data_IF_067682392632
#
_entry.id   IF_067682392632
#
_cell.length_a   1.000
_cell.length_b   1.000
_cell.length_c   1.000
_cell.angle_alpha   90.00
_cell.angle_beta   90.00
_cell.angle_gamma   90.00
#
_symmetry.space_group_name_H-M   'P 1'
#
loop_
_entity.id
_entity.type
_entity.pdbx_description
1 polymer ?
#
# COMPACT_ATOMS: atom_id res chain seq x y z
N UNK A 1 47.09 24.65 42.22
CA UNK A 1 46.16 23.40 41.68
C UNK A 1 45.04 24.25 40.30
N UNK A 2 45.72 24.12 38.85
CA UNK A 2 44.38 25.09 38.19
C UNK A 2 44.42 23.50 37.65
N UNK A 3 42.86 24.20 37.38
CA UNK A 3 41.61 23.45 37.02
C UNK A 3 42.42 23.16 35.40
N UNK A 4 42.11 21.99 35.00
CA UNK A 4 42.37 21.57 33.80
C UNK A 4 40.83 21.97 33.22
N UNK A 5 40.28 22.60 32.40
CA UNK A 5 39.23 22.51 31.23
C UNK A 5 39.45 22.19 29.47
N UNK A 6 38.83 21.17 29.55
CA UNK A 6 39.28 21.20 28.22
C UNK A 6 38.11 21.45 27.18
N UNK A 7 38.89 22.32 26.31
CA UNK A 7 38.57 23.03 25.36
C UNK A 7 38.36 22.21 24.15
N UNK A 8 37.74 21.85 24.01
CA UNK A 8 36.69 21.29 22.75
C UNK A 8 35.55 20.55 22.90
N UNK A 9 34.19 21.08 23.25
CA UNK A 9 33.19 20.40 23.45
C UNK A 9 32.35 20.81 21.92
N UNK A 10 33.39 19.89 21.05
CA UNK A 10 32.13 20.36 19.26
C UNK A 10 30.75 20.24 19.94
N UNK A 11 29.91 21.36 20.02
CA UNK A 11 28.46 21.31 20.41
C UNK A 11 27.85 20.53 18.77
N UNK A 12 27.58 18.96 18.52
CA UNK A 12 27.11 18.94 17.97
C UNK A 12 25.70 19.17 17.46
N UNK A 13 25.58 20.03 16.64
CA UNK A 13 24.40 20.72 16.23
C UNK A 13 23.14 19.42 16.66
N UNK A 14 22.03 19.37 17.18
CA UNK A 14 21.04 17.67 16.91
C UNK A 14 20.38 18.23 15.72
N UNK A 15 20.36 17.08 14.99
CA UNK A 15 19.58 16.97 13.89
C UNK A 15 18.24 17.64 13.31
N UNK A 16 17.80 18.27 12.40
CA UNK A 16 16.76 18.95 12.37
C UNK A 16 15.57 18.38 12.66
N UNK A 17 14.58 17.95 13.45
CA UNK A 17 13.16 17.41 14.29
C UNK A 17 11.95 17.17 13.27
N UNK A 18 12.45 17.42 11.68
CA UNK A 18 12.39 17.35 10.73
C UNK A 18 12.67 15.92 10.01
N UNK A 19 14.23 15.46 10.14
CA UNK A 19 14.32 13.94 9.70
C UNK A 19 13.22 13.14 9.83
N UNK A 20 12.69 12.83 8.73
CA UNK A 20 11.52 11.92 8.17
C UNK A 20 12.51 11.06 8.56
N UNK A 21 11.96 9.80 9.27
CA UNK A 21 12.46 8.45 9.88
C UNK A 21 13.05 7.87 8.45
N UNK A 22 13.75 7.51 8.23
CA UNK A 22 14.32 6.62 6.70
C UNK A 22 12.55 5.37 6.29
N UNK A 23 11.68 6.24 5.38
CA UNK A 23 11.01 4.97 5.30
C UNK A 23 10.76 4.40 4.89
N UNK A 24 10.79 2.75 5.65
CA UNK A 24 10.52 1.93 5.26
C UNK A 24 9.28 1.39 4.28
N UNK A 25 9.36 2.20 3.46
CA UNK A 25 8.06 1.86 1.87
C UNK A 25 8.89 1.66 0.83
N UNK A 26 8.49 0.63 0.86
CA UNK A 26 8.99 -0.18 -1.02
C UNK A 26 9.09 0.80 -1.80
N UNK A 27 7.63 1.62 -1.56
CA UNK A 27 6.95 2.50 -2.73
C UNK A 27 7.97 3.86 -2.83
N UNK A 28 8.55 3.92 -1.64
CA UNK A 28 9.34 5.12 -1.56
C UNK A 28 10.28 5.15 -2.65
N UNK A 29 11.50 3.69 -3.06
CA UNK A 29 12.34 3.71 -3.59
C UNK A 29 12.15 3.43 -4.77
N UNK A 30 11.05 3.09 -5.75
CA UNK A 30 10.76 3.20 -6.65
C UNK A 30 10.75 4.28 -7.57
N UNK A 31 11.04 3.84 -8.79
CA UNK A 31 11.34 5.92 -9.51
C UNK A 31 10.00 6.09 -9.98
N UNK A 32 10.17 7.40 -9.87
CA UNK A 32 8.62 7.95 -10.38
C UNK A 32 8.16 7.90 -11.79
N UNK A 33 9.13 7.37 -12.33
CA UNK A 33 9.18 6.65 -14.10
C UNK A 33 7.65 5.58 -14.15
N UNK A 34 6.66 5.27 -15.23
CA UNK A 34 5.65 4.54 -15.27
C UNK A 34 6.70 3.06 -14.93
N UNK A 35 6.00 2.57 -14.18
CA UNK A 35 6.75 0.92 -13.60
C UNK A 35 5.89 -0.18 -14.07
N UNK A 36 6.10 -1.04 -14.56
CA UNK A 36 5.57 -2.14 -15.23
C UNK A 36 4.92 -2.24 -14.12
N UNK A 37 3.86 -3.45 -14.32
CA UNK A 37 3.31 -4.39 -12.75
C UNK A 37 4.05 -5.63 -12.78
N UNK A 38 5.46 -5.87 -13.46
CA UNK A 38 5.91 -6.97 -13.13
C UNK A 38 7.46 -6.05 -12.02
N UNK A 39 8.09 -5.31 -12.85
CA UNK A 39 8.64 -4.10 -11.73
C UNK A 39 8.51 -4.24 -10.08
N UNK A 40 7.01 -3.81 -10.54
CA UNK A 40 6.16 -3.04 -9.33
C UNK A 40 5.58 -4.23 -8.06
N UNK A 41 5.76 -5.72 -8.68
CA UNK A 41 4.89 -6.63 -7.92
C UNK A 41 5.80 -6.92 -6.82
N UNK A 42 7.33 -7.20 -6.57
CA UNK A 42 7.68 -7.41 -5.37
C UNK A 42 7.32 -6.24 -4.03
N UNK A 43 7.58 -5.04 -4.10
CA UNK A 43 7.30 -4.23 -3.56
C UNK A 43 5.77 -3.86 -3.07
N UNK A 44 4.89 -4.40 -3.92
CA UNK A 44 3.32 -4.37 -3.61
C UNK A 44 3.10 -5.44 -2.71
N UNK A 45 4.11 -6.97 -2.94
CA UNK A 45 4.24 -8.11 -1.95
C UNK A 45 4.41 -7.88 -0.43
N UNK A 46 5.79 -6.87 -0.94
CA UNK A 46 6.36 -6.37 0.63
C UNK A 46 5.27 -5.25 1.57
N UNK A 47 4.72 -4.51 1.10
CA UNK A 47 3.28 -3.98 1.81
C UNK A 47 2.11 -4.95 1.99
N UNK A 48 2.04 -6.30 1.49
CA UNK A 48 1.02 -7.09 1.49
C UNK A 48 1.24 -8.39 2.25
N UNK A 49 2.45 -8.67 3.23
CA UNK A 49 3.10 -9.20 4.07
C UNK A 49 1.78 -10.38 4.25
N UNK A 50 0.73 -9.72 5.13
CA UNK A 50 -0.24 -9.97 6.05
C UNK A 50 -1.41 -11.10 4.94
N UNK A 51 -0.78 -12.23 5.57
CA UNK A 51 -1.95 -13.07 4.94
C UNK A 51 -3.91 -12.64 4.71
N UNK A 52 -3.90 -12.23 5.79
CA UNK A 52 -5.52 -11.49 5.96
C UNK A 52 -5.88 -10.36 5.59
N UNK A 53 -4.23 -8.96 5.22
CA UNK A 53 -4.76 -7.80 4.45
C UNK A 53 -4.70 -8.00 3.15
N UNK A 54 -3.85 -9.25 2.57
CA UNK A 54 -4.22 -10.58 1.00
C UNK A 54 -5.84 -10.47 1.11
N UNK A 55 -6.18 -11.19 1.75
CA UNK A 55 -7.70 -12.06 1.63
C UNK A 55 -8.45 -10.72 2.08
N UNK A 56 -8.54 -9.45 2.52
CA UNK A 56 -8.96 -8.15 2.31
C UNK A 56 -9.25 -7.22 1.12
N UNK A 57 -8.13 -7.88 0.66
CA UNK A 57 -7.70 -6.78 -0.52
C UNK A 57 -8.42 -7.64 -1.86
N UNK A 58 -8.63 -9.16 -1.86
CA UNK A 58 -8.79 -10.35 -2.50
C UNK A 58 -10.90 -10.06 -2.27
N UNK A 59 -11.24 -10.04 -1.41
CA UNK A 59 -12.35 -9.74 -1.00
C UNK A 59 -13.34 -8.62 -1.36
N UNK A 60 -12.54 -7.48 -1.24
CA UNK A 60 -12.80 -6.02 -1.58
C UNK A 60 -13.15 -6.05 -2.88
N UNK A 61 -12.09 -6.32 -3.57
CA UNK A 61 -11.68 -6.25 -5.12
C UNK A 61 -12.84 -7.04 -5.46
N UNK A 62 -12.99 -8.31 -5.44
CA UNK A 62 -14.27 -8.94 -6.00
C UNK A 62 -15.52 -8.50 -5.95
N UNK A 63 -15.87 -7.55 -4.46
CA UNK A 63 -17.07 -7.45 -4.48
C UNK A 63 -17.55 -6.20 -5.36
N UNK A 64 -16.49 -4.97 -5.27
CA UNK A 64 -15.77 -4.14 -6.35
C UNK A 64 -16.83 -4.87 -7.52
N UNK A 65 -15.71 -5.76 -8.00
CA UNK A 65 -16.43 -6.24 -8.89
C UNK A 65 -17.83 -6.94 -9.47
N UNK A 66 -18.39 -7.64 -8.66
CA UNK A 66 -19.46 -8.11 -8.68
C UNK A 66 -20.33 -6.79 -8.26
N UNK A 67 -20.44 -5.58 -7.95
CA UNK A 67 -20.81 -4.44 -8.17
C UNK A 67 -20.57 -3.73 -9.25
N UNK A 68 -19.82 -3.67 -9.75
CA UNK A 68 -19.70 -3.04 -11.27
C UNK A 68 -20.46 -3.77 -12.22
N UNK A 69 -20.19 -5.36 -12.23
CA UNK A 69 -21.55 -6.08 -12.75
C UNK A 69 -22.68 -6.12 -12.93
N UNK A 70 -23.06 -6.15 -12.13
CA UNK A 70 -24.81 -5.92 -11.52
C UNK A 70 -25.08 -4.61 -11.91
N UNK A 71 -24.37 -2.97 -11.79
CA UNK A 71 -24.83 -1.69 -11.96
C UNK A 71 -25.10 -1.61 -13.75
N UNK A 72 -24.18 -2.82 -14.41
CA UNK A 72 -24.52 -3.38 -15.67
C UNK A 72 -25.59 -3.61 -15.91
N UNK A 73 -25.28 -5.11 -15.49
CA UNK A 73 -26.84 -6.01 -15.42
C UNK A 73 -27.99 -5.42 -14.99
N UNK A 74 -28.23 -4.61 -14.07
CA UNK A 74 -29.74 -4.41 -13.38
C UNK A 74 -29.70 -2.60 -14.15
N UNK A 75 -29.32 -1.99 -15.01
CA UNK A 75 -28.83 -0.61 -14.93
C UNK A 75 -28.93 0.43 -13.32
N UNK A 76 -28.56 0.08 -12.42
CA UNK A 76 -28.27 0.50 -10.88
C UNK A 76 -26.96 1.12 -10.85
N UNK A 77 -27.01 2.90 -11.44
CA UNK A 77 -25.82 2.88 -11.79
C UNK A 77 -25.14 3.48 -10.02
N UNK A 78 -25.90 3.44 -9.39
CA UNK A 78 -26.05 3.63 -7.65
C UNK A 78 -24.53 2.20 -7.27
N UNK A 79 -24.94 1.51 -7.73
CA UNK A 79 -23.32 0.43 -7.68
C UNK A 79 -22.33 0.36 -8.36
N UNK A 80 -21.91 1.91 -8.87
CA UNK A 80 -20.66 2.09 -9.83
C UNK A 80 -20.16 2.74 -8.80
N UNK A 81 -20.57 3.38 -7.58
CA UNK A 81 -20.35 4.08 -6.19
C UNK A 81 -20.14 3.01 -4.87
N UNK A 82 -20.85 2.05 -4.73
CA UNK A 82 -20.63 1.48 -3.98
C UNK A 82 -19.52 0.44 -4.27
N UNK A 83 -18.71 -0.03 -5.15
CA UNK A 83 -17.84 -0.51 -5.78
C UNK A 83 -16.50 -0.10 -5.59
N UNK A 84 -15.86 1.05 -5.81
CA UNK A 84 -14.96 1.87 -4.45
C UNK A 84 -15.06 1.65 -3.09
N UNK A 85 -16.27 2.04 -2.92
CA UNK A 85 -16.00 1.88 -1.52
C UNK A 85 -16.03 0.74 -0.87
N UNK A 86 -16.47 -0.37 -1.13
CA UNK A 86 -15.92 -1.92 -0.69
C UNK A 86 -14.61 -2.56 -1.57
N UNK A 87 -14.23 -1.54 -2.60
CA UNK A 87 -12.95 -2.18 -2.84
C UNK A 87 -11.93 -1.52 -1.81
N UNK A 88 -12.04 -0.30 -1.75
CA UNK A 88 -10.72 0.57 -1.15
C UNK A 88 -11.41 0.28 0.64
N UNK A 89 -12.27 0.51 0.86
CA UNK A 89 -13.10 0.21 2.41
C UNK A 89 -11.65 -0.98 3.48
N UNK A 90 -11.77 -2.42 2.16
CA UNK A 90 -11.82 -3.59 2.56
C UNK A 90 -9.78 -3.39 2.58
N UNK A 91 -9.65 -2.90 1.64
CA UNK A 91 -7.97 -2.54 1.60
C UNK A 91 -7.46 -1.41 2.71
N UNK A 92 -8.16 -0.37 2.82
CA UNK A 92 -7.62 0.86 3.72
C UNK A 92 -7.54 -0.31 5.09
N UNK A 93 -8.88 -1.08 5.75
CA UNK A 93 -8.94 -1.50 6.98
C UNK A 93 -7.39 -2.18 6.68
N UNK A 94 -6.96 -3.39 5.97
CA UNK A 94 -6.11 -3.79 5.44
C UNK A 94 -4.81 -3.58 6.00
N UNK A 95 -4.67 -2.11 5.54
CA UNK A 95 -3.21 -1.07 5.56
C UNK A 95 -2.90 -0.45 6.91
N UNK A 96 -4.15 -0.20 6.85
CA UNK A 96 -4.42 0.90 8.50
C UNK A 96 -4.16 0.32 9.58
N UNK A 97 -4.75 -1.06 9.91
CA UNK A 97 -5.18 -1.94 11.28
C UNK A 97 -4.29 -3.06 11.20
N UNK A 98 -4.07 -3.61 9.75
CA UNK A 98 -3.29 -4.82 9.84
C UNK A 98 -1.99 -5.04 9.81
N UNK A 99 -1.26 -4.27 8.78
CA UNK A 99 -0.24 -3.74 8.34
C UNK A 99 0.44 -2.36 8.79
N UNK A 100 0.04 -1.94 9.46
CA UNK A 100 0.04 -0.54 9.93
C UNK A 100 1.00 0.38 9.17
N UNK A 101 1.04 0.18 7.15
CA UNK A 101 1.10 0.86 6.29
C UNK A 101 0.58 1.62 5.48
N UNK A 102 1.01 2.59 4.79
CA UNK A 102 0.15 3.14 3.78
C UNK A 102 -0.31 2.63 2.58
N UNK A 103 -1.23 2.67 1.98
CA UNK A 103 -1.46 2.29 0.82
C UNK A 103 -0.75 2.83 -0.59
N UNK A 104 -0.35 1.56 -1.32
CA UNK A 104 0.29 1.88 -2.81
C UNK A 104 -0.90 2.90 -3.53
N UNK A 105 -2.28 2.93 -3.71
CA UNK A 105 -3.18 3.79 -3.92
C UNK A 105 -2.70 5.46 -4.03
N UNK A 106 -2.26 5.41 -2.89
CA UNK A 106 -1.87 7.38 -2.99
C UNK A 106 -0.88 7.92 -3.81
N UNK A 107 0.37 6.55 -4.01
CA UNK A 107 0.79 7.23 -4.85
C UNK A 107 1.43 6.59 -6.58
N UNK A 108 0.35 5.62 -6.57
CA UNK A 108 -0.21 4.64 -7.48
C UNK A 108 -1.03 3.92 -7.96
N UNK A 109 -2.70 5.18 -8.15
CA UNK A 109 -3.36 4.60 -7.92
C UNK A 109 -3.80 3.47 -8.93
N UNK A 110 -3.56 3.92 -10.41
CA UNK A 110 -3.41 2.80 -11.48
C UNK A 110 -2.88 1.81 -11.10
N UNK A 111 -1.32 1.07 -10.70
CA UNK A 111 -0.54 0.48 -10.76
C UNK A 111 -1.09 -0.37 -9.70
N UNK A 112 -1.57 0.22 -8.24
CA UNK A 112 -2.62 -0.54 -7.22
C UNK A 112 -3.63 -1.21 -7.37
N UNK A 113 -4.71 -0.64 -8.15
CA UNK A 113 -5.21 -1.15 -8.91
C UNK A 113 -4.98 -2.96 -9.83
N UNK A 114 -3.92 -2.55 -10.84
CA UNK A 114 -4.16 -3.61 -11.27
C UNK A 114 -3.33 -4.49 -10.52
N UNK A 115 -2.57 -4.09 -9.87
CA UNK A 115 -1.60 -5.10 -9.04
C UNK A 115 -2.78 -5.59 -7.81
N UNK A 116 -3.91 -5.17 -7.37
CA UNK A 116 -5.51 -5.93 -6.82
C UNK A 116 -5.87 -7.22 -7.77
N UNK A 117 -6.29 -6.60 -8.83
CA UNK A 117 -6.50 -7.28 -10.02
C UNK A 117 -5.56 -8.83 -10.53
N UNK A 118 -4.02 -8.84 -10.67
CA UNK A 118 -3.20 -9.68 -10.55
C UNK A 118 -3.41 -10.32 -9.44
N UNK A 119 -3.55 -9.79 -7.72
CA UNK A 119 -3.98 -10.61 -7.01
C UNK A 119 -5.11 -11.40 -6.62
N UNK A 120 -6.10 -11.25 -6.96
CA UNK A 120 -7.58 -12.00 -7.01
C UNK A 120 -7.04 -12.81 -8.02
N UNK A 121 -6.73 -12.69 -8.88
CA UNK A 121 -6.52 -13.97 -10.24
C UNK A 121 -5.36 -15.09 -9.70
N UNK A 122 -4.59 -14.49 -9.49
CA UNK A 122 -3.42 -15.27 -8.39
C UNK A 122 -4.53 -16.32 -7.30
N UNK A 123 -5.23 -15.55 -6.25
CA UNK A 123 -5.86 -16.23 -5.47
C UNK A 123 -6.84 -17.34 -6.28
N UNK A 124 -7.64 -16.96 -7.05
CA UNK A 124 -8.91 -18.25 -7.55
C UNK A 124 -7.91 -18.94 -8.30
N UNK A 125 -6.84 -18.61 -8.63
CA UNK A 125 -5.57 -19.68 -8.95
C UNK A 125 -5.07 -20.47 -7.95
N UNK A 126 -5.23 -20.48 -6.64
CA UNK A 126 -4.91 -20.99 -5.74
C UNK A 126 -2.99 -21.12 -5.57
N UNK A 127 -2.59 -19.72 -6.37
CA UNK A 127 -1.41 -19.33 -6.67
C UNK A 127 -0.56 -18.21 -5.99
N UNK A 128 -1.73 -17.86 -4.84
CA UNK A 128 -1.44 -16.70 -4.11
C UNK A 128 -0.22 -17.06 -2.65
N UNK A 129 0.74 -17.10 -2.88
CA UNK A 129 1.69 -17.51 -1.85
C UNK A 129 3.01 -18.61 -2.31
N UNK A 130 3.13 -18.72 -3.23
CA UNK A 130 3.76 -19.60 -4.26
C UNK A 130 4.94 -18.67 -4.64
#
# INVERSE_FOLDING_TARGET
MKGFVPENTVMVKPPPVHATAPTNDPFAKLPKKRLSLAESWPAYLAVHSNPLNRALHVIGTSLGLASVFLALALPELRLLIVAPVLAYGCAWIGHFWIERNAPATFRHPVLSLRADLRMCWLACRGRLGR
#
